data_IF_218109711566
#
_entry.id   IF_218109711566
#
_cell.length_a   1.000
_cell.length_b   1.000
_cell.length_c   1.000
_cell.angle_alpha   90.00
_cell.angle_beta   90.00
_cell.angle_gamma   90.00
#
_symmetry.space_group_name_H-M   'P 1'
#
loop_
_entity.id
_entity.type
_entity.pdbx_description
1 polymer ?
#
# COMPACT_ATOMS: atom_id res chain seq x y z
N UNK A 1 1.58 -18.20 -7.23
CA UNK A 1 2.93 -17.75 -7.14
C UNK A 1 3.18 -17.12 -8.25
N UNK A 2 2.85 -17.43 -9.32
CA UNK A 2 2.54 -16.63 -10.89
C UNK A 2 1.86 -15.27 -10.57
N UNK A 3 1.08 -15.11 -9.80
CA UNK A 3 0.46 -14.08 -9.18
C UNK A 3 1.27 -13.06 -8.64
N UNK A 4 2.12 -13.76 -7.86
CA UNK A 4 3.11 -12.98 -7.04
C UNK A 4 4.35 -12.55 -7.77
N UNK A 5 4.68 -13.08 -8.94
CA UNK A 5 5.70 -12.64 -9.08
C UNK A 5 5.34 -11.46 -10.52
N UNK A 6 3.78 -11.50 -11.18
CA UNK A 6 3.57 -10.70 -12.09
C UNK A 6 3.10 -9.50 -11.05
N UNK A 7 2.58 -9.63 -9.86
CA UNK A 7 2.36 -8.32 -8.80
C UNK A 7 3.60 -7.78 -8.82
N UNK A 8 4.46 -8.40 -8.08
CA UNK A 8 6.22 -7.68 -8.09
C UNK A 8 6.50 -6.93 -9.13
N UNK A 9 6.93 -7.21 -10.38
CA UNK A 9 7.01 -7.07 -12.12
C UNK A 9 6.07 -5.46 -11.88
N UNK A 10 4.79 -5.77 -11.76
CA UNK A 10 3.68 -4.83 -11.90
C UNK A 10 4.13 -3.52 -11.06
N UNK A 11 4.46 -3.85 -10.04
CA UNK A 11 4.86 -2.79 -8.60
C UNK A 11 6.31 -2.56 -9.28
N UNK A 12 7.21 -2.78 -9.50
CA UNK A 12 8.19 -2.60 -9.91
C UNK A 12 8.54 -1.95 -11.26
N UNK A 13 8.03 -2.30 -12.33
CA UNK A 13 7.98 -1.35 -13.33
C UNK A 13 7.25 -0.20 -13.58
N UNK A 14 5.92 -0.07 -12.65
CA UNK A 14 4.83 1.14 -12.27
C UNK A 14 5.62 1.73 -11.53
N UNK A 15 6.55 1.73 -10.77
CA UNK A 15 7.50 2.63 -9.50
C UNK A 15 8.58 3.46 -10.42
N UNK A 16 9.20 2.66 -10.95
CA UNK A 16 10.37 2.93 -11.92
C UNK A 16 9.64 3.48 -13.20
N UNK A 17 8.42 3.49 -13.80
CA UNK A 17 7.69 4.48 -14.10
C UNK A 17 7.38 5.68 -13.82
N UNK A 18 7.18 5.89 -12.64
CA UNK A 18 6.52 6.62 -11.86
C UNK A 18 7.98 7.41 -11.28
N UNK A 19 8.95 7.25 -10.62
CA UNK A 19 9.74 8.00 -10.52
C UNK A 19 10.23 8.91 -11.90
N UNK A 20 10.02 8.30 -12.68
CA UNK A 20 10.62 8.69 -14.57
C UNK A 20 9.96 9.64 -14.86
N UNK A 21 8.84 9.62 -14.70
CA UNK A 21 7.69 10.13 -15.43
C UNK A 21 7.04 10.73 -14.40
N UNK A 22 6.98 10.77 -13.13
CA UNK A 22 6.04 11.50 -12.36
C UNK A 22 6.28 13.14 -12.01
N UNK A 23 7.48 13.33 -12.17
CA UNK A 23 8.09 14.51 -12.16
C UNK A 23 7.26 15.55 -13.27
N UNK A 24 6.49 14.93 -14.33
CA UNK A 24 5.63 15.80 -15.24
C UNK A 24 4.17 15.64 -14.92
N UNK A 25 3.67 15.01 -13.74
CA UNK A 25 2.07 15.10 -12.91
C UNK A 25 2.32 16.52 -11.94
N UNK A 26 1.25 17.18 -12.47
CA UNK A 26 1.37 18.10 -11.29
C UNK A 26 0.22 17.51 -9.91
N UNK A 27 0.54 18.11 -8.80
CA UNK A 27 0.34 17.72 -7.42
C UNK A 27 -1.22 17.44 -7.51
N UNK A 28 -1.85 18.04 -8.22
CA UNK A 28 -3.36 17.92 -8.23
C UNK A 28 -3.91 17.07 -8.84
N UNK A 29 -3.22 15.83 -9.52
CA UNK A 29 -3.27 14.81 -10.87
C UNK A 29 -2.88 13.83 -9.64
N UNK A 30 -1.93 14.03 -8.49
CA UNK A 30 -1.45 13.27 -7.73
C UNK A 30 -2.45 13.29 -6.59
N UNK A 31 -3.00 13.83 -6.19
CA UNK A 31 -3.98 14.11 -5.32
C UNK A 31 -5.22 13.08 -5.68
N UNK A 32 -5.70 13.68 -6.78
CA UNK A 32 -6.73 13.50 -7.81
C UNK A 32 -7.02 11.55 -7.51
N UNK A 33 -5.68 11.08 -7.85
CA UNK A 33 -5.50 10.00 -8.26
C UNK A 33 -5.50 9.17 -6.86
N UNK A 34 -5.08 9.62 -6.31
CA UNK A 34 -4.90 8.74 -4.19
C UNK A 34 -6.37 8.93 -3.94
N UNK A 35 -6.71 9.89 -3.90
CA UNK A 35 -8.17 10.15 -3.97
C UNK A 35 -9.60 8.98 -4.18
N UNK A 36 -8.72 8.87 -5.86
CA UNK A 36 -9.63 7.41 -6.56
C UNK A 36 -9.44 6.59 -6.11
N UNK A 37 -8.34 6.05 -5.37
CA UNK A 37 -8.40 4.91 -5.04
C UNK A 37 -8.44 4.50 -3.76
N UNK A 38 -8.52 5.57 -3.07
CA UNK A 38 -9.18 5.59 -1.44
C UNK A 38 -10.67 5.31 -1.96
N UNK A 39 -11.24 5.95 -2.66
CA UNK A 39 -13.15 5.79 -2.72
C UNK A 39 -12.85 4.54 -3.47
N UNK A 40 -12.39 3.47 -4.48
CA UNK A 40 -12.50 2.24 -5.01
C UNK A 40 -12.50 1.06 -3.70
N UNK A 41 -11.02 2.06 -2.61
CA UNK A 41 -10.82 0.83 -1.44
C UNK A 41 -11.59 0.75 -0.23
N UNK A 42 -12.68 1.93 -0.26
CA UNK A 42 -13.69 1.86 0.08
C UNK A 42 -15.05 1.46 -0.10
N UNK A 43 -15.32 1.34 -1.35
CA UNK A 43 -16.40 0.59 -2.40
C UNK A 43 -15.89 -0.94 -2.22
N UNK A 44 -14.81 -1.22 -1.85
CA UNK A 44 -14.70 -2.87 -2.05
C UNK A 44 -15.18 -3.39 -0.78
N UNK A 45 -14.16 -2.25 0.41
CA UNK A 45 -14.26 -2.91 1.80
C UNK A 45 -15.77 -2.55 2.43
N UNK A 46 -16.76 -1.76 2.06
CA UNK A 46 -17.77 -1.94 2.43
C UNK A 46 -19.19 -3.25 1.26
N UNK A 47 -18.36 -3.20 0.12
CA UNK A 47 -19.12 -4.65 -0.82
C UNK A 47 -18.74 -5.76 0.16
N UNK A 48 -17.19 -5.82 0.28
CA UNK A 48 -17.29 -6.85 1.43
C UNK A 48 -17.76 -7.36 2.42
N UNK A 49 -17.76 -6.36 3.43
CA UNK A 49 -18.94 -6.19 4.64
C UNK A 49 -19.81 -6.75 4.59
N UNK A 50 -20.68 -5.89 3.56
CA UNK A 50 -22.04 -6.52 3.24
C UNK A 50 -22.24 -7.61 2.68
N UNK A 51 -21.53 -8.63 2.27
CA UNK A 51 -21.47 -9.77 1.79
C UNK A 51 -21.27 -10.54 3.14
N UNK A 52 -20.75 -10.05 4.17
CA UNK A 52 -20.67 -10.54 5.38
C UNK A 52 -21.76 -11.42 6.19
N UNK A 53 -21.94 -12.82 6.32
CA UNK A 53 -22.24 -13.68 7.54
C UNK A 53 -22.68 -13.05 9.03
N UNK A 54 -21.45 -12.32 9.58
CA UNK A 54 -21.03 -12.32 10.70
C UNK A 54 -20.45 -11.12 11.13
N UNK A 55 -21.09 -9.68 11.40
CA UNK A 55 -20.46 -9.01 11.44
C UNK A 55 -19.50 -8.57 12.95
N UNK A 56 -20.27 -9.44 13.65
CA UNK A 56 -18.71 -9.52 15.28
C UNK A 56 -17.58 -9.94 14.48
N UNK A 57 -17.93 -10.71 13.48
CA UNK A 57 -16.03 -11.71 13.09
C UNK A 57 -15.46 -9.79 12.74
N UNK A 58 -16.05 -9.20 11.81
CA UNK A 58 -15.68 -8.24 11.56
C UNK A 58 -15.17 -6.89 12.18
N UNK A 59 -16.18 -6.58 13.05
CA UNK A 59 -15.99 -5.77 14.35
C UNK A 59 -14.48 -6.66 15.00
N UNK A 60 -14.59 -7.95 15.71
CA UNK A 60 -13.56 -8.76 16.51
C UNK A 60 -11.86 -7.91 15.55
N UNK A 61 -11.96 -8.42 14.13
CA UNK A 61 -10.83 -8.70 13.53
C UNK A 61 -9.95 -7.26 13.43
N UNK A 62 -10.80 -5.76 13.64
CA UNK A 62 -10.57 -4.32 12.80
C UNK A 62 -9.95 -4.44 14.67
N UNK A 63 -11.31 -5.15 15.71
CA UNK A 63 -10.70 -4.54 17.18
C UNK A 63 -9.19 -5.07 17.68
N UNK A 64 -9.45 -6.15 17.36
CA UNK A 64 -7.29 -7.21 17.37
C UNK A 64 -6.80 -6.50 16.73
N UNK A 65 -6.92 -6.06 15.31
CA UNK A 65 -5.96 -5.38 14.48
C UNK A 65 -5.68 -4.07 15.11
N UNK A 66 -6.28 -3.17 15.07
CA UNK A 66 -5.97 -2.17 15.79
C UNK A 66 -5.19 -1.80 17.19
N UNK A 67 -5.84 -2.68 18.10
CA UNK A 67 -4.70 -3.46 19.22
C UNK A 67 -3.19 -3.45 19.02
N UNK A 68 -3.30 -4.57 18.36
CA UNK A 68 -2.12 -4.99 17.54
C UNK A 68 -1.23 -3.99 17.21
N UNK A 69 -1.85 -3.53 16.11
CA UNK A 69 -1.26 -2.28 15.26
C UNK A 69 -0.70 -1.05 16.11
N UNK A 70 -1.30 -0.58 16.88
CA UNK A 70 -1.03 0.73 18.15
C UNK A 70 0.38 -0.32 18.99
N UNK A 71 0.10 -1.63 19.53
CA UNK A 71 1.07 -1.58 20.52
C UNK A 71 2.20 -1.99 19.51
N UNK A 72 2.18 -2.77 18.21
CA UNK A 72 3.44 -2.91 17.44
C UNK A 72 4.02 -1.40 17.23
N UNK A 73 3.43 -0.50 17.11
CA UNK A 73 3.46 1.20 16.71
C UNK A 73 3.92 1.34 15.19
N UNK A 74 3.03 0.18 14.08
CA UNK A 74 3.54 -0.05 12.90
C UNK A 74 3.51 1.40 11.98
N UNK A 75 3.09 2.36 12.57
CA UNK A 75 3.73 3.38 11.61
C UNK A 75 4.61 4.33 12.02
N UNK A 76 5.10 4.37 13.42
CA UNK A 76 6.30 4.69 13.67
C UNK A 76 7.46 3.95 13.45
N UNK A 77 7.44 2.43 13.05
CA UNK A 77 8.13 1.64 12.42
C UNK A 77 8.11 2.07 11.00
N UNK A 78 7.45 2.06 10.09
CA UNK A 78 7.28 2.80 8.87
C UNK A 78 8.14 3.91 8.51
N UNK A 79 8.03 4.69 9.75
CA UNK A 79 8.56 6.63 9.96
C UNK A 79 9.72 6.41 9.97
N UNK A 80 10.17 4.97 10.82
CA UNK A 80 11.86 4.60 11.36
C UNK A 80 12.55 4.06 9.90
N UNK A 81 11.41 3.19 9.24
CA UNK A 81 12.20 2.28 8.15
C UNK A 81 12.35 3.44 7.01
N UNK A 82 11.26 4.76 7.22
CA UNK A 82 12.07 5.54 5.88
C UNK A 82 12.55 6.56 6.58
N UNK A 83 12.99 6.83 7.52
CA UNK A 83 13.98 7.69 7.97
C UNK A 83 15.32 6.88 7.36
N UNK A 84 15.70 5.77 7.98
CA UNK A 84 16.74 5.24 7.79
C UNK A 84 17.30 5.01 6.49
N UNK A 85 16.21 4.71 5.16
CA UNK A 85 16.32 4.67 4.02
C UNK A 85 16.53 5.82 3.68
N UNK A 86 16.06 6.91 3.87
CA UNK A 86 16.70 8.23 3.84
C UNK A 86 18.25 8.61 4.11
N UNK A 87 18.57 8.23 5.36
CA UNK A 87 19.72 8.57 5.36
C UNK A 87 21.01 7.63 4.84
N UNK A 88 20.52 6.86 4.29
CA UNK A 88 21.75 5.98 3.32
C UNK A 88 21.87 6.71 2.24
N UNK A 89 20.80 7.15 1.21
CA UNK A 89 20.50 7.48 -0.01
C UNK A 89 20.48 8.76 0.12
N UNK A 90 20.13 9.65 0.84
CA UNK A 90 20.97 11.36 1.43
C UNK A 90 22.23 12.04 1.01
N UNK A 91 23.11 11.00 1.03
CA UNK A 91 24.60 11.61 0.48
C UNK A 91 24.62 11.33 -0.83
N UNK A 92 23.77 10.81 -1.88
CA UNK A 92 23.90 10.75 -2.99
C UNK A 92 22.39 11.50 -3.79
N UNK A 93 22.03 12.33 -3.12
CA UNK A 93 20.67 13.23 -3.50
C UNK A 93 20.21 14.58 -3.21
N UNK A 94 19.53 15.50 -3.87
CA UNK A 94 19.73 16.75 -3.36
C UNK A 94 18.58 17.16 -2.63
N UNK A 95 18.73 17.85 -1.68
CA UNK A 95 17.75 18.61 -0.73
C UNK A 95 16.49 18.79 -1.18
N UNK A 96 16.22 19.27 -2.15
CA UNK A 96 14.92 19.27 -3.40
C UNK A 96 13.72 17.33 -3.03
N UNK A 97 15.18 16.44 -3.82
CA UNK A 97 14.24 15.26 -4.06
C UNK A 97 13.98 14.82 -2.71
N UNK A 98 14.35 14.79 -1.47
CA UNK A 98 14.50 14.62 -0.29
C UNK A 98 13.19 15.25 0.73
N UNK A 99 12.68 15.74 0.42
CA UNK A 99 11.67 16.76 0.69
C UNK A 99 10.11 16.00 0.75
N UNK A 100 9.78 15.09 -0.29
CA UNK A 100 8.65 14.14 -0.37
C UNK A 100 8.89 13.38 -0.18
N UNK A 101 10.26 12.45 0.41
CA UNK A 101 10.76 10.81 0.23
C UNK A 101 9.84 9.92 1.23
N UNK A 102 10.10 10.73 2.51
CA UNK A 102 9.18 10.19 3.33
C UNK A 102 7.51 9.89 3.37
N UNK A 103 7.01 10.99 2.55
CA UNK A 103 5.61 10.67 2.17
C UNK A 103 5.56 9.73 1.32
N UNK A 104 6.73 9.86 0.22
CA UNK A 104 6.11 9.29 -0.53
C UNK A 104 6.49 7.94 -0.48
N UNK A 105 7.86 6.98 0.17
CA UNK A 105 7.86 5.81 0.84
C UNK A 105 6.58 5.39 1.43
N UNK A 106 5.74 5.98 2.67
CA UNK A 106 4.73 5.71 2.84
C UNK A 106 4.01 5.21 2.45
N UNK A 107 2.90 5.97 1.57
CA UNK A 107 1.93 6.33 0.79
C UNK A 107 2.27 5.19 -0.16
N UNK A 108 3.49 4.75 -0.79
CA UNK A 108 3.86 3.62 -1.30
C UNK A 108 3.59 2.53 -0.50
N UNK A 109 4.09 2.56 0.22
CA UNK A 109 4.21 1.08 1.15
C UNK A 109 2.51 0.80 1.45
N UNK A 110 1.98 1.67 1.96
CA UNK A 110 0.15 1.70 2.51
C UNK A 110 -0.72 1.39 1.26
N UNK A 111 -0.20 1.75 0.03
CA UNK A 111 -1.10 1.38 -1.23
C UNK A 111 -0.59 -0.29 -1.51
N UNK A 112 0.51 -0.30 -1.93
CA UNK A 112 1.00 -1.54 -2.55
C UNK A 112 1.37 -2.98 -1.62
N UNK A 113 1.90 -2.74 -0.50
CA UNK A 113 2.33 -3.86 0.36
C UNK A 113 1.34 -3.82 1.51
N UNK A 114 0.04 -3.02 1.89
CA UNK A 114 -0.63 -2.86 3.12
C UNK A 114 -1.89 -3.36 2.52
N UNK A 115 -1.77 -2.77 1.03
CA UNK A 115 -3.00 -2.67 0.52
C UNK A 115 -4.13 -3.88 0.77
N UNK A 116 -5.47 -4.11 0.98
CA UNK A 116 -6.37 -4.87 1.58
C UNK A 116 -6.46 -5.85 0.01
N UNK A 117 -6.09 -5.30 -0.90
CA UNK A 117 -6.29 -6.18 -2.03
C UNK A 117 -4.75 -7.08 -2.18
N UNK A 118 -3.74 -6.35 -2.11
CA UNK A 118 -2.47 -7.18 -1.91
C UNK A 118 -2.62 -8.61 -0.90
N UNK A 119 -3.03 -8.77 0.59
CA UNK A 119 -3.23 -9.28 1.22
C UNK A 119 -3.93 -10.13 0.80
N UNK A 120 -5.31 -10.34 0.71
CA UNK A 120 -6.75 -10.88 0.64
C UNK A 120 -5.84 -11.82 -0.86
N UNK A 121 -5.26 -11.23 -2.00
CA UNK A 121 -4.95 -11.48 -3.32
C UNK A 121 -3.94 -12.66 -2.74
N UNK A 122 -3.12 -12.26 -2.22
CA UNK A 122 -1.90 -13.03 -1.62
C UNK A 122 -2.80 -14.60 -1.04
N UNK A 123 -3.54 -14.91 0.35
CA UNK A 123 -4.45 -15.60 0.04
C UNK A 123 -5.08 -15.76 -0.38
N UNK A 124 -5.87 -15.70 -1.24
CA UNK A 124 -6.41 -16.47 -1.97
C UNK A 124 -5.15 -17.00 -3.17
N UNK A 125 -4.39 -16.68 -3.96
CA UNK A 125 -3.27 -17.17 -4.82
C UNK A 125 -2.60 -18.48 -3.51
N UNK A 126 -2.44 -18.39 -2.60
CA UNK A 126 -2.15 -19.50 -1.62
C UNK A 126 -2.70 -20.14 -1.48
N UNK A 127 -4.52 -19.78 -1.26
CA UNK A 127 -5.48 -21.16 -0.90
C UNK A 127 -6.30 -22.02 -2.03
N UNK A 128 -6.07 -21.46 -3.13
CA UNK A 128 -7.29 -21.75 -4.51
C UNK A 128 -6.29 -21.40 -5.52
N UNK A 129 -5.26 -20.82 -5.89
CA UNK A 129 -4.14 -21.35 -6.71
C UNK A 129 -4.93 -19.80 -7.97
N UNK A 130 -5.72 -19.20 -7.12
CA UNK A 130 -6.20 -17.78 -8.28
C UNK A 130 -5.59 -17.01 -7.81
N UNK A 131 -4.96 -16.38 -8.68
CA UNK A 131 -4.02 -14.91 -8.44
C UNK A 131 -5.27 -13.75 -8.96
N UNK A 132 -6.10 -13.86 -9.79
CA UNK A 132 -6.70 -12.40 -10.24
C UNK A 132 -7.17 -11.75 -9.38
N UNK A 133 -7.45 -11.93 -8.01
CA UNK A 133 -7.10 -10.62 -6.98
C UNK A 133 -5.81 -9.79 -6.99
N UNK A 134 -4.53 -10.72 -7.21
CA UNK A 134 -3.57 -10.27 -7.25
C UNK A 134 -2.67 -9.62 -8.10
N UNK A 135 -2.89 -9.65 -9.47
CA UNK A 135 -2.40 -9.61 -10.58
C UNK A 135 -2.82 -8.61 -11.38
#
# INVERSE_FOLDING_TARGET
MVGTLINIATVLVGGIAGTVLGSRLSERIRETVLHGLGLVTLAVGLQLTLKTQNVLIVMGSILVGAILGEWWQIDAGLERASAWLRDRVSKRASAHSMAHFTEGFVTASLVFCVGPMTILGSIQDGLTGDYSLLA
#
